data_IF_391956381158
#
_entry.id   IF_391956381158
#
_cell.length_a   1.000
_cell.length_b   1.000
_cell.length_c   1.000
_cell.angle_alpha   90.00
_cell.angle_beta   90.00
_cell.angle_gamma   90.00
#
_symmetry.space_group_name_H-M   'P 1'
#
loop_
_entity.id
_entity.type
_entity.pdbx_description
1 polymer ?
#
# COMPACT_ATOMS: atom_id res chain seq x y z
N UNK A 1 -13.50 -26.27 -10.63
CA UNK A 1 -12.23 -25.59 -10.29
C UNK A 1 -12.87 -24.59 -9.28
N UNK A 2 -12.28 -24.12 -7.99
CA UNK A 2 -12.46 -23.48 -6.75
C UNK A 2 -12.55 -21.84 -7.42
N UNK A 3 -13.22 -20.91 -7.13
CA UNK A 3 -12.69 -19.86 -7.66
C UNK A 3 -12.44 -19.19 -6.53
N UNK A 4 -11.43 -18.08 -6.48
CA UNK A 4 -11.45 -16.90 -4.95
C UNK A 4 -11.02 -15.76 -5.46
N UNK A 5 -11.51 -14.99 -5.02
CA UNK A 5 -11.63 -13.79 -4.76
C UNK A 5 -11.01 -12.63 -5.66
N UNK A 6 -9.27 -12.81 -4.75
CA UNK A 6 -8.18 -12.49 -5.26
C UNK A 6 -8.01 -13.03 -6.59
N UNK A 7 -8.12 -14.24 -7.21
CA UNK A 7 -7.90 -14.89 -8.48
C UNK A 7 -9.11 -14.50 -9.44
N UNK A 8 -9.86 -14.06 -9.32
CA UNK A 8 -11.25 -13.61 -10.15
C UNK A 8 -10.29 -11.64 -10.33
N UNK A 9 -10.37 -11.20 -9.05
CA UNK A 9 -9.78 -10.22 -9.40
C UNK A 9 -8.53 -9.37 -9.99
N UNK A 10 -7.25 -10.77 -9.98
CA UNK A 10 -6.40 -10.93 -10.88
C UNK A 10 -6.81 -11.11 -12.55
N UNK A 11 -7.64 -11.67 -12.62
CA UNK A 11 -8.32 -12.03 -13.85
C UNK A 11 -8.39 -10.78 -14.14
N UNK A 12 -9.68 -9.68 -13.82
CA UNK A 12 -10.10 -8.39 -13.98
C UNK A 12 -8.62 -7.12 -14.34
N UNK A 13 -7.61 -7.73 -13.09
CA UNK A 13 -6.91 -6.24 -13.29
C UNK A 13 -6.06 -6.85 -14.76
N UNK A 14 -5.45 -7.80 -14.70
CA UNK A 14 -4.83 -8.14 -15.74
C UNK A 14 -4.95 -8.98 -17.32
N UNK A 15 -5.57 -10.26 -17.35
CA UNK A 15 -6.03 -11.16 -18.57
C UNK A 15 -6.84 -12.00 -17.88
N UNK A 16 -7.74 -12.87 -18.60
CA UNK A 16 -7.91 -14.25 -18.26
C UNK A 16 -7.00 -15.28 -18.18
N UNK A 17 -5.87 -15.51 -19.04
CA UNK A 17 -5.00 -16.44 -19.32
C UNK A 17 -3.84 -16.18 -18.00
N UNK A 18 -4.26 -15.12 -16.93
CA UNK A 18 -3.42 -15.23 -15.61
C UNK A 18 -4.01 -16.04 -14.88
N UNK A 19 -4.92 -16.68 -15.06
CA UNK A 19 -5.73 -17.42 -14.28
C UNK A 19 -4.96 -19.14 -14.60
N UNK A 20 -4.51 -19.52 -15.57
CA UNK A 20 -3.60 -20.45 -16.17
C UNK A 20 -2.73 -20.67 -15.69
N UNK A 21 -2.08 -19.53 -15.37
CA UNK A 21 -0.66 -19.73 -14.61
C UNK A 21 -0.88 -19.59 -13.04
N UNK A 22 -1.65 -19.22 -12.68
CA UNK A 22 -2.20 -19.47 -10.98
C UNK A 22 -2.15 -21.29 -10.97
N UNK A 23 -2.97 -21.64 -12.15
CA UNK A 23 -3.78 -22.88 -11.92
C UNK A 23 -2.71 -23.92 -12.02
N UNK A 24 -1.39 -23.60 -13.09
CA UNK A 24 -0.43 -24.29 -13.17
C UNK A 24 0.55 -24.51 -12.11
N UNK A 25 0.63 -23.55 -10.88
CA UNK A 25 1.22 -23.47 -9.64
C UNK A 25 2.09 -22.55 -10.25
N UNK A 26 2.53 -21.61 -11.08
CA UNK A 26 4.00 -21.15 -11.43
C UNK A 26 3.99 -20.11 -10.38
N UNK A 27 5.18 -20.20 -10.00
CA UNK A 27 5.26 -19.25 -8.91
C UNK A 27 5.02 -17.49 -8.58
N UNK A 28 4.93 -17.74 -8.09
CA UNK A 28 4.86 -15.90 -7.62
C UNK A 28 5.57 -14.90 -7.05
N UNK A 29 6.15 -14.06 -7.40
CA UNK A 29 7.05 -13.27 -6.36
C UNK A 29 6.27 -12.96 -5.31
N UNK A 30 6.59 -13.67 -3.72
CA UNK A 30 5.84 -13.19 -2.76
C UNK A 30 7.23 -12.74 -1.44
N UNK A 31 7.90 -12.33 -1.92
CA UNK A 31 9.05 -11.68 -0.66
C UNK A 31 8.16 -10.56 -0.12
N UNK A 32 7.69 -10.06 -1.02
CA UNK A 32 7.28 -8.05 -1.24
C UNK A 32 6.04 -8.29 0.19
N UNK A 33 5.53 -9.75 0.47
CA UNK A 33 3.89 -9.89 1.34
C UNK A 33 4.89 -10.53 2.71
N UNK A 34 5.88 -11.03 2.86
CA UNK A 34 6.26 -11.38 4.21
C UNK A 34 5.81 -11.07 5.32
N UNK A 35 6.13 -9.63 5.29
CA UNK A 35 5.61 -8.93 6.98
C UNK A 35 3.89 -8.85 6.89
N UNK A 36 3.63 -8.51 5.68
CA UNK A 36 1.68 -8.64 5.50
C UNK A 36 1.24 -9.86 5.69
N UNK A 37 1.68 -11.27 5.48
CA UNK A 37 1.19 -12.81 5.76
C UNK A 37 1.46 -12.46 7.64
N UNK A 38 2.72 -12.33 8.21
CA UNK A 38 3.00 -12.42 9.64
C UNK A 38 2.02 -11.36 10.37
N UNK A 39 1.34 -10.40 9.81
CA UNK A 39 0.62 -9.40 10.50
C UNK A 39 -0.39 -9.95 11.02
N UNK A 40 -1.41 -10.53 9.72
CA UNK A 40 -2.15 -11.66 9.99
C UNK A 40 -2.34 -12.57 10.94
N UNK A 41 -1.19 -13.27 10.90
CA UNK A 41 -1.00 -14.26 11.52
C UNK A 41 -1.38 -14.06 13.40
N UNK A 42 -0.81 -12.78 13.64
CA UNK A 42 -0.17 -12.10 14.77
C UNK A 42 -1.49 -11.81 15.23
N UNK A 43 -2.67 -10.92 14.24
CA UNK A 43 -3.55 -10.38 14.31
C UNK A 43 -4.86 -11.87 14.93
N UNK A 44 -4.53 -12.66 14.27
CA UNK A 44 -5.73 -14.33 14.56
C UNK A 44 -5.08 -14.58 15.62
N UNK A 45 -3.33 -14.62 16.33
CA UNK A 45 -3.16 -15.06 17.89
C UNK A 45 -3.55 -14.27 18.48
N UNK A 46 -3.59 -13.28 18.33
CA UNK A 46 -3.97 -12.04 19.39
C UNK A 46 -5.35 -12.31 19.68
N UNK A 47 -6.49 -12.05 18.45
CA UNK A 47 -7.82 -12.42 18.56
C UNK A 47 -8.13 -14.10 19.56
N UNK A 48 -7.07 -14.96 19.54
CA UNK A 48 -7.53 -16.03 19.93
C UNK A 48 -7.03 -16.67 21.32
N UNK A 49 -5.80 -15.22 21.61
CA UNK A 49 -5.09 -15.95 22.63
C UNK A 49 -4.18 -16.41 22.72
N UNK A 50 -3.57 -16.42 21.71
CA UNK A 50 -2.60 -17.97 21.27
C UNK A 50 -1.47 -17.20 21.85
N UNK A 51 -0.15 -17.56 22.06
CA UNK A 51 1.18 -17.54 22.12
C UNK A 51 2.29 -17.16 20.77
N UNK A 52 2.34 -15.50 20.92
CA UNK A 52 2.93 -15.13 19.93
C UNK A 52 4.75 -15.12 20.18
N UNK A 53 5.33 -15.84 20.75
CA UNK A 53 6.72 -16.07 20.50
C UNK A 53 6.33 -17.61 20.22
N UNK A 54 5.76 -18.32 20.35
CA UNK A 54 5.60 -19.77 19.61
C UNK A 54 5.55 -19.96 18.08
N UNK A 55 4.52 -18.87 18.18
CA UNK A 55 3.56 -17.98 16.78
C UNK A 55 4.88 -17.69 15.38
N UNK A 56 5.84 -17.10 16.34
CA UNK A 56 7.19 -16.36 15.90
C UNK A 56 8.01 -17.46 15.23
N UNK A 57 8.37 -18.57 16.21
CA UNK A 57 9.01 -19.40 15.86
C UNK A 57 8.68 -20.08 14.91
N UNK A 58 7.78 -20.95 14.54
CA UNK A 58 6.69 -21.68 14.00
C UNK A 58 6.94 -20.57 12.39
N UNK A 59 6.14 -19.51 12.31
CA UNK A 59 6.44 -18.98 11.05
C UNK A 59 7.99 -18.65 10.38
N UNK A 60 8.91 -18.29 11.37
CA UNK A 60 10.32 -18.84 11.26
C UNK A 60 11.22 -19.54 10.69
N UNK A 61 10.46 -20.89 11.19
CA UNK A 61 10.82 -22.50 10.84
C UNK A 61 10.31 -22.75 10.00
N UNK A 62 8.93 -22.96 10.13
CA UNK A 62 8.49 -23.89 9.06
C UNK A 62 7.31 -22.99 8.12
N UNK A 63 7.10 -22.00 8.59
CA UNK A 63 6.32 -20.75 7.71
C UNK A 63 4.54 -20.94 7.99
N UNK A 64 3.88 -20.81 7.08
CA UNK A 64 2.02 -21.06 7.41
C UNK A 64 2.05 -22.08 6.74
N UNK A 65 1.18 -23.01 7.68
CA UNK A 65 0.34 -24.10 7.32
C UNK A 65 -0.79 -24.24 6.81
N UNK A 66 -0.94 -25.42 6.03
CA UNK A 66 -2.65 -25.56 6.23
C UNK A 66 -2.74 -25.40 4.30
N UNK A 67 -3.96 -25.14 3.90
CA UNK A 67 -4.59 -24.78 2.60
C UNK A 67 -3.91 -23.79 2.00
N UNK A 68 -3.33 -22.88 2.85
CA UNK A 68 -2.54 -21.35 1.73
C UNK A 68 -1.30 -21.73 2.63
N UNK A 69 -0.56 -22.88 2.83
CA UNK A 69 0.98 -23.45 3.13
C UNK A 69 1.96 -22.35 2.43
N UNK A 70 2.88 -21.81 2.95
CA UNK A 70 3.59 -20.31 2.77
C UNK A 70 5.04 -21.00 3.33
N UNK A 71 6.30 -21.00 2.42
CA UNK A 71 7.24 -20.99 3.48
C UNK A 71 7.72 -20.34 4.44
N UNK A 72 9.39 -20.85 5.09
CA UNK A 72 9.35 -19.89 6.02
C UNK A 72 9.70 -18.40 6.20
N UNK A 73 8.93 -17.72 6.74
CA UNK A 73 8.98 -16.17 6.51
C UNK A 73 10.58 -15.71 7.07
N UNK A 74 11.51 -14.17 6.52
CA UNK A 74 12.61 -14.22 7.05
C UNK A 74 12.35 -13.36 8.84
N UNK A 75 13.31 -13.32 9.12
CA UNK A 75 13.01 -13.08 10.78
C UNK A 75 12.41 -11.72 10.63
N UNK A 76 12.76 -10.94 9.58
CA UNK A 76 12.80 -9.00 9.96
C UNK A 76 11.57 -9.24 9.26
N UNK A 77 10.60 -10.00 8.29
CA UNK A 77 9.27 -9.89 7.86
C UNK A 77 8.36 -10.24 9.18
N UNK A 78 8.97 -11.61 10.48
CA UNK A 78 8.08 -11.83 11.55
C UNK A 78 8.19 -10.50 12.17
N UNK A 79 9.38 -9.81 12.61
CA UNK A 79 9.10 -8.96 13.70
C UNK A 79 8.27 -7.83 13.14
N UNK A 80 8.50 -7.31 11.73
CA UNK A 80 7.90 -6.10 11.42
C UNK A 80 6.51 -6.41 11.45
N UNK A 81 5.92 -7.76 10.91
CA UNK A 81 4.63 -8.22 11.28
C UNK A 81 4.07 -8.47 12.39
N UNK A 82 4.89 -8.55 13.37
CA UNK A 82 4.55 -8.92 15.23
C UNK A 82 4.04 -7.41 15.34
N UNK A 83 5.08 -5.92 14.65
CA UNK A 83 5.20 -4.91 15.35
C UNK A 83 4.18 -4.11 14.92
N UNK A 84 3.49 -3.93 13.60
CA UNK A 84 2.13 -3.67 13.01
C UNK A 84 1.07 -4.32 13.66
N UNK A 85 0.78 -5.47 13.71
CA UNK A 85 -0.04 -5.77 14.70
C UNK A 85 -0.48 -5.37 16.11
N UNK A 86 0.44 -5.61 16.51
CA UNK A 86 0.50 -5.34 18.34
C UNK A 86 0.13 -3.66 17.94
N UNK A 87 0.92 -2.89 17.14
CA UNK A 87 0.24 -1.28 17.25
C UNK A 87 -1.01 -0.77 16.26
N UNK A 88 -1.73 -2.04 15.90
CA UNK A 88 -2.32 -2.14 15.00
C UNK A 88 -3.27 -2.11 16.73
N UNK A 89 -3.67 -2.82 16.97
CA UNK A 89 -4.58 -3.11 18.15
C UNK A 89 -4.36 -2.71 19.52
N UNK A 90 -3.22 -2.23 20.03
CA UNK A 90 -3.18 -1.16 20.72
C UNK A 90 -3.72 0.19 20.25
N UNK A 91 -4.37 0.64 19.23
CA UNK A 91 -5.39 1.82 18.95
C UNK A 91 -6.50 1.04 18.61
N UNK A 92 -6.73 -0.52 18.16
CA UNK A 92 -7.85 -0.66 17.76
C UNK A 92 -8.16 -1.94 18.53
N UNK A 93 -8.67 -2.12 19.70
CA UNK A 93 -8.83 -3.64 20.51
C UNK A 93 -9.60 -4.67 19.52
N UNK A 94 -9.46 -5.94 19.79
CA UNK A 94 -9.72 -6.95 18.84
C UNK A 94 -10.83 -7.62 19.61
N UNK A 95 -12.18 -7.35 19.00
CA UNK A 95 -13.47 -7.85 19.76
C UNK A 95 -13.17 -9.23 20.45
N UNK A 96 -13.84 -9.58 21.16
CA UNK A 96 -14.44 -10.80 22.16
C UNK A 96 -15.49 -11.24 21.43
N UNK A 97 -15.14 -12.44 20.98
CA UNK A 97 -16.32 -13.85 19.93
C UNK A 97 -16.43 -13.39 18.56
N UNK A 98 -15.43 -12.33 18.15
CA UNK A 98 -14.99 -12.15 16.49
C UNK A 98 -13.97 -13.77 15.83
N UNK A 99 -14.59 -13.94 14.74
CA UNK A 99 -13.97 -15.30 14.22
C UNK A 99 -12.54 -15.05 13.16
N UNK A 100 -12.05 -15.34 13.32
CA UNK A 100 -10.92 -14.98 12.54
C UNK A 100 -10.16 -15.52 11.24
N UNK A 101 -9.78 -15.58 10.43
CA UNK A 101 -9.56 -16.52 8.75
C UNK A 101 -10.83 -17.48 9.08
N UNK A 102 -11.93 -17.26 8.77
CA UNK A 102 -12.92 -17.98 8.76
C UNK A 102 -13.10 -18.11 7.23
N UNK A 103 -13.29 -19.27 6.81
CA UNK A 103 -13.67 -19.84 5.42
C UNK A 103 -14.59 -19.65 5.24
N UNK A 104 -15.45 -19.27 4.05
CA UNK A 104 -16.59 -19.29 3.32
C UNK A 104 -16.41 -20.24 2.25
N UNK A 105 -17.64 -21.19 1.70
CA UNK A 105 -17.24 -22.29 0.61
C UNK A 105 -18.46 -22.44 -0.04
N UNK A 106 -18.93 -22.19 -0.76
CA UNK A 106 -19.82 -22.40 -1.76
C UNK A 106 -20.07 -23.25 -2.83
N UNK A 107 -20.86 -23.98 -3.76
CA UNK A 107 -21.11 -24.42 -4.84
C UNK A 107 -21.45 -23.61 -5.81
N UNK A 108 -21.98 -23.95 -7.13
CA UNK A 108 -22.22 -22.64 -8.22
C UNK A 108 -23.72 -22.23 -7.47
N UNK A 109 -24.31 -22.88 -7.02
CA UNK A 109 -25.54 -22.34 -6.17
C UNK A 109 -25.69 -21.41 -5.31
N UNK A 110 -24.52 -20.80 -4.46
CA UNK A 110 -24.43 -20.54 -3.69
C UNK A 110 -25.35 -21.30 -2.39
N UNK A 111 -24.75 -22.38 -2.44
CA UNK A 111 -25.01 -23.69 -1.32
C UNK A 111 -23.88 -23.72 -0.55
N UNK A 112 -23.43 -23.62 0.73
CA UNK A 112 -22.42 -24.13 1.37
C UNK A 112 -22.02 -24.93 2.06
N UNK A 113 -20.29 -25.76 1.34
CA UNK A 113 -20.08 -26.55 0.96
C UNK A 113 -19.28 -27.16 1.83
N UNK A 114 -18.85 -27.92 1.87
CA UNK A 114 -17.24 -28.72 2.71
C UNK A 114 -16.65 -28.84 1.83
N UNK A 115 -17.14 -29.75 1.02
CA UNK A 115 -15.73 -30.13 0.00
C UNK A 115 -16.01 -29.73 -1.41
N UNK A 116 -14.96 -29.56 -2.58
CA UNK A 116 -14.99 -28.92 -3.69
C UNK A 116 -15.88 -27.55 -4.30
N UNK A 117 -15.90 -26.89 -3.32
CA UNK A 117 -16.80 -25.64 -3.60
C UNK A 117 -16.29 -24.85 -5.12
N UNK A 118 -17.00 -24.64 -5.15
CA UNK A 118 -17.05 -24.11 -6.76
C UNK A 118 -16.45 -22.56 -6.31
N UNK A 119 -17.05 -21.58 -5.31
CA UNK A 119 -16.09 -20.40 -4.76
C UNK A 119 -15.70 -20.45 -3.47
N UNK A 120 -14.58 -19.61 -3.38
CA UNK A 120 -14.30 -20.35 -1.89
C UNK A 120 -13.52 -18.62 -1.13
N UNK A 121 -13.65 -18.32 0.01
CA UNK A 121 -12.84 -17.30 0.20
C UNK A 121 -12.77 -17.39 2.05
N UNK A 122 -11.44 -16.77 2.32
CA UNK A 122 -10.96 -16.48 3.56
C UNK A 122 -11.69 -14.97 3.83
N UNK A 123 -11.82 -14.73 5.22
CA UNK A 123 -12.36 -13.60 5.54
C UNK A 123 -11.28 -13.52 6.95
N UNK A 124 -10.31 -12.22 7.09
CA UNK A 124 -9.51 -12.03 8.29
C UNK A 124 -10.23 -11.96 9.26
N UNK A 125 -11.29 -11.17 9.53
CA UNK A 125 -12.17 -11.32 10.66
C UNK A 125 -13.81 -11.11 10.23
N UNK A 126 -14.45 -11.85 10.81
CA UNK A 126 -15.81 -11.33 11.36
C UNK A 126 -16.62 -11.94 12.38
N UNK A 127 -17.21 -10.92 12.57
CA UNK A 127 -18.02 -10.37 13.91
C UNK A 127 -19.41 -10.22 13.17
N UNK A 128 -20.34 -10.38 14.80
CA UNK A 128 -21.74 -10.69 14.88
C UNK A 128 -21.57 -9.04 16.00
N UNK A 129 -22.23 -8.08 15.66
CA UNK A 129 -22.89 -7.15 16.49
C UNK A 129 -24.05 -7.33 17.06
N UNK A 130 -24.82 -7.84 18.15
CA UNK A 130 -26.24 -7.24 18.33
C UNK A 130 -26.21 -5.97 19.22
N UNK A 131 -27.53 -5.37 18.83
CA UNK A 131 -28.33 -3.67 19.16
C UNK A 131 -28.99 -3.69 19.26
N UNK A 132 -29.81 -2.84 19.86
CA UNK A 132 -31.08 -2.70 19.96
C UNK A 132 -31.31 -1.55 19.28
N UNK A 133 -32.15 -1.37 18.29
CA UNK A 133 -32.42 0.03 17.41
C UNK A 133 -33.34 1.06 18.26
N UNK A 134 -33.51 2.40 18.02
CA UNK A 134 -34.39 2.94 19.03
C UNK A 134 -35.52 2.82 19.20
N UNK A 135 -36.47 2.18 18.36
CA UNK A 135 -37.67 1.52 18.90
C UNK A 135 -36.90 0.27 19.33
N UNK A 136 -36.26 -0.23 19.95
CA UNK A 136 -36.38 -1.48 20.76
C UNK A 136 -36.60 -2.78 20.03
N UNK A 137 -36.25 -2.57 18.52
CA UNK A 137 -35.80 -3.51 17.40
C UNK A 137 -34.59 -4.40 17.47
N UNK A 138 -34.48 -5.77 17.85
CA UNK A 138 -33.50 -6.39 17.79
C UNK A 138 -32.61 -6.13 16.66
N UNK A 139 -31.25 -5.39 16.27
CA UNK A 139 -30.41 -4.93 15.31
C UNK A 139 -29.12 -5.99 15.11
N UNK A 140 -28.90 -6.55 14.03
CA UNK A 140 -27.92 -7.79 13.73
C UNK A 140 -26.94 -7.13 12.86
N UNK A 141 -25.57 -6.46 13.70
CA UNK A 141 -24.56 -5.88 12.52
C UNK A 141 -23.31 -7.44 12.27
N UNK A 142 -23.13 -7.20 11.07
CA UNK A 142 -22.40 -7.95 10.49
C UNK A 142 -21.25 -7.44 10.27
N UNK A 143 -19.71 -7.39 10.84
CA UNK A 143 -18.82 -6.84 10.50
C UNK A 143 -17.80 -7.68 9.92
N UNK A 144 -17.46 -7.28 8.73
CA UNK A 144 -16.48 -7.81 7.77
C UNK A 144 -15.00 -7.35 7.50
N UNK A 145 -13.99 -7.43 8.18
CA UNK A 145 -12.73 -6.72 7.92
C UNK A 145 -11.42 -7.28 7.27
N UNK A 146 -10.96 -6.51 6.64
CA UNK A 146 -9.61 -7.03 5.52
C UNK A 146 -8.37 -6.07 6.06
N UNK A 147 -7.94 -6.63 6.59
CA UNK A 147 -6.32 -6.30 7.01
C UNK A 147 -5.83 -6.10 5.70
N UNK A 148 -4.77 -4.78 5.49
CA UNK A 148 -4.34 -4.25 4.45
C UNK A 148 -2.39 -4.23 5.06
N UNK A 149 -1.86 -4.78 5.02
CA UNK A 149 -0.30 -4.26 5.31
C UNK A 149 0.39 -3.18 4.00
N UNK A 150 0.02 -3.13 3.09
CA UNK A 150 0.30 -2.68 2.17
C UNK A 150 0.40 -1.06 2.01
N UNK A 151 0.86 -0.20 1.64
CA UNK A 151 0.62 1.04 1.34
C UNK A 151 0.61 1.32 -0.06
N UNK A 152 -0.24 2.41 -0.51
CA UNK A 152 -1.35 3.19 0.09
C UNK A 152 -3.08 2.39 0.46
N UNK A 153 -3.03 1.36 1.47
CA UNK A 153 -5.07 1.17 1.44
C UNK A 153 -5.70 2.11 2.01
N UNK A 154 -6.73 2.59 1.29
CA UNK A 154 -7.63 3.45 1.32
C UNK A 154 -9.34 3.09 1.43
N UNK A 155 -9.77 4.05 1.41
CA UNK A 155 -11.32 3.88 1.70
C UNK A 155 -11.69 3.49 0.14
N UNK A 156 -10.83 3.20 -0.89
CA UNK A 156 -11.19 2.95 -2.33
C UNK A 156 -11.14 1.26 -2.37
N UNK A 157 -10.35 0.95 -1.24
CA UNK A 157 -10.08 -0.71 -1.22
C UNK A 157 -11.67 -1.12 -0.77
N UNK A 158 -12.98 -0.44 -0.15
CA UNK A 158 -14.15 -0.69 0.02
C UNK A 158 -14.69 -1.25 -1.18
N UNK A 159 -14.63 -0.96 -2.15
CA UNK A 159 -15.33 -1.26 -3.72
C UNK A 159 -14.40 -2.20 -4.31
N UNK A 160 -13.37 -2.77 -4.09
CA UNK A 160 -12.52 -3.78 -4.98
C UNK A 160 -13.87 -5.06 -4.79
N UNK A 161 -13.42 -5.95 -6.03
CA UNK A 161 -14.38 -7.13 -6.21
C UNK A 161 -14.18 -7.75 -5.03
N UNK A 162 -12.35 -8.28 -4.21
CA UNK A 162 -12.81 -8.71 -3.24
C UNK A 162 -13.64 -8.61 -2.14
N UNK A 163 -13.55 -7.42 -1.44
CA UNK A 163 -14.79 -6.93 -0.44
C UNK A 163 -16.18 -7.04 -1.38
N UNK A 164 -16.59 -6.85 -2.35
CA UNK A 164 -18.15 -7.67 -2.91
C UNK A 164 -18.07 -8.83 -2.76
N UNK A 165 -17.50 -9.91 -3.06
CA UNK A 165 -17.03 -11.03 -2.72
C UNK A 165 -17.36 -12.04 -1.10
N UNK A 166 -16.50 -10.55 -0.23
CA UNK A 166 -16.84 -10.98 0.86
C UNK A 166 -17.96 -10.71 1.67
N UNK A 167 -18.57 -9.20 1.24
CA UNK A 167 -19.82 -9.42 1.66
C UNK A 167 -20.96 -10.45 1.16
N UNK A 168 -20.77 -10.53 -0.32
CA UNK A 168 -21.90 -11.51 -0.83
C UNK A 168 -22.28 -12.78 -0.31
N UNK A 169 -20.49 -13.27 0.43
CA UNK A 169 -20.36 -14.76 1.14
C UNK A 169 -20.71 -14.75 3.01
N UNK A 170 -20.76 -13.37 2.84
CA UNK A 170 -21.18 -13.67 4.70
C UNK A 170 -22.84 -13.05 4.90
N UNK A 171 -23.09 -12.33 3.64
CA UNK A 171 -24.54 -12.01 4.00
C UNK A 171 -25.19 -13.59 3.35
N UNK A 172 -25.19 -14.01 2.64
CA UNK A 172 -25.61 -15.40 1.77
C UNK A 172 -25.40 -16.63 3.56
N UNK A 173 -23.99 -16.61 4.00
CA UNK A 173 -24.21 -17.37 5.50
C UNK A 173 -25.07 -17.01 6.40
N UNK A 174 -25.55 -15.80 7.10
CA UNK A 174 -26.27 -14.94 7.76
C UNK A 174 -27.39 -13.91 7.66
N UNK A 175 -28.36 -15.02 6.54
CA UNK A 175 -29.74 -14.07 6.24
C UNK A 175 -30.43 -13.36 7.40
N UNK A 176 -30.39 -13.69 8.59
CA UNK A 176 -31.02 -12.86 9.45
C UNK A 176 -30.60 -11.29 9.95
N UNK A 177 -29.26 -11.23 9.20
CA UNK A 177 -28.44 -9.96 9.78
C UNK A 177 -29.19 -8.60 9.03
N UNK A 178 -29.41 -7.44 9.75
CA UNK A 178 -29.85 -6.13 9.33
C UNK A 178 -29.12 -5.43 8.90
N UNK A 179 -27.85 -5.78 9.13
CA UNK A 179 -26.47 -4.26 8.22
C UNK A 179 -25.52 -5.43 8.03
N UNK A 180 -24.89 -4.92 7.21
CA UNK A 180 -23.17 -5.23 7.13
C UNK A 180 -22.45 -4.53 6.44
N UNK A 181 -21.27 -4.04 8.05
CA UNK A 181 -20.57 -3.42 7.66
C UNK A 181 -19.06 -4.08 7.33
N UNK A 182 -19.07 -3.39 5.71
CA UNK A 182 -17.28 -3.71 5.55
C UNK A 182 -16.42 -2.41 5.78
N UNK A 183 -14.91 -3.21 6.46
CA UNK A 183 -14.13 -2.91 6.90
C UNK A 183 -12.72 -2.77 6.30
N UNK A 184 -11.95 -1.95 5.56
CA UNK A 184 -10.41 -2.20 5.55
C UNK A 184 -9.21 -1.34 6.38
N UNK A 185 -9.06 -2.33 7.09
CA UNK A 185 -7.82 -1.49 8.27
C UNK A 185 -6.51 -1.96 7.72
N UNK A 186 -5.78 -0.39 7.22
CA UNK A 186 -4.68 -0.21 7.21
C UNK A 186 -3.83 -0.25 8.13
N UNK A 187 -2.99 -1.36 8.17
CA UNK A 187 -2.27 -1.22 9.34
C UNK A 187 -1.00 -0.39 9.53
N UNK A 188 -0.65 0.09 8.75
CA UNK A 188 0.71 0.43 8.87
C UNK A 188 0.39 1.91 9.32
N UNK A 189 -1.18 3.05 8.60
CA UNK A 189 -1.50 3.75 9.19
C UNK A 189 -2.46 3.59 11.08
N UNK A 190 -2.82 2.52 11.27
CA UNK A 190 -3.40 2.59 12.20
C UNK A 190 -5.06 3.20 12.16
N UNK A 191 -5.62 2.96 10.62
CA UNK A 191 -6.69 3.82 10.32
C UNK A 191 -7.75 2.57 9.81
N UNK A 192 -9.37 2.71 10.37
CA UNK A 192 -9.83 2.00 9.60
C UNK A 192 -10.80 2.80 8.88
N UNK A 193 -11.37 2.22 7.81
CA UNK A 193 -11.99 2.83 6.57
C UNK A 193 -13.42 1.68 6.57
N UNK A 194 -14.45 2.52 6.73
CA UNK A 194 -15.77 1.42 6.99
C UNK A 194 -17.12 2.13 6.17
N UNK A 195 -17.73 1.28 5.51
CA UNK A 195 -19.38 1.05 4.81
C UNK A 195 -19.76 0.54 5.69
N UNK A 196 -21.22 0.52 5.74
CA UNK A 196 -22.16 -0.31 6.38
C UNK A 196 -23.22 -0.23 5.05
N UNK A 197 -23.80 -1.01 5.05
CA UNK A 197 -24.65 -1.98 4.00
C UNK A 197 -26.24 -1.80 4.99
N UNK A 198 -27.38 -1.42 4.98
CA UNK A 198 -28.22 -1.56 5.71
C UNK A 198 -29.28 -2.78 5.06
N UNK A 199 -29.65 -4.24 5.08
CA UNK A 199 -30.19 -5.44 4.81
C UNK A 199 -31.51 -4.98 4.58
N UNK A 200 -32.11 -3.84 3.66
CA UNK A 200 -33.19 -3.48 3.40
C UNK A 200 -33.36 -4.22 1.66
N UNK A 201 -34.64 -3.46 1.45
CA UNK A 201 -34.70 -4.01 0.07
C UNK A 201 -33.84 -3.53 -0.86
N UNK A 202 -33.28 -2.42 -1.19
CA UNK A 202 -32.18 -1.32 -1.80
C UNK A 202 -30.91 -2.34 -1.62
N UNK A 203 -30.46 -2.34 -0.41
CA UNK A 203 -28.97 -3.13 -0.17
C UNK A 203 -29.18 -4.51 -0.16
N UNK A 204 -30.53 -5.21 -0.44
CA UNK A 204 -30.63 -6.85 -0.78
C UNK A 204 -30.19 -6.84 -1.93
N UNK A 205 -30.89 -6.13 -3.16
CA UNK A 205 -30.66 -5.64 -4.53
C UNK A 205 -29.76 -5.46 -4.68
N UNK A 206 -28.85 -4.78 -4.01
CA UNK A 206 -27.11 -4.20 -4.37
C UNK A 206 -26.21 -6.19 -4.55
N UNK A 207 -26.71 -6.55 -2.94
CA UNK A 207 -25.77 -7.41 -2.85
C UNK A 207 -26.04 -8.86 -3.67
N UNK A 208 -27.46 -9.31 -4.38
CA UNK A 208 -27.69 -9.89 -5.10
C UNK A 208 -27.03 -9.52 -6.41
N UNK A 209 -27.01 -8.41 -6.86
CA UNK A 209 -26.11 -7.77 -8.12
C UNK A 209 -24.57 -8.15 -8.31
N UNK A 210 -23.97 -7.68 -7.30
CA UNK A 210 -22.73 -8.32 -6.59
C UNK A 210 -22.44 -9.80 -6.95
N UNK A 211 -23.41 -10.47 -6.22
CA UNK A 211 -23.68 -12.32 -6.68
C UNK A 211 -23.08 -12.47 -7.79
N UNK A 212 -24.42 -11.68 -8.79
CA UNK A 212 -24.55 -12.48 -10.07
C UNK A 212 -23.39 -11.52 -10.95
N UNK A 213 -22.77 -10.53 -10.91
CA UNK A 213 -21.89 -9.97 -11.61
C UNK A 213 -20.69 -11.59 -10.79
N UNK A 214 -20.35 -11.59 -9.76
CA UNK A 214 -19.71 -12.43 -9.29
C UNK A 214 -19.47 -13.60 -9.98
N UNK A 215 -20.75 -14.29 -9.98
CA UNK A 215 -21.39 -15.46 -10.98
C UNK A 215 -20.92 -15.16 -11.94
N UNK A 216 -20.95 -14.21 -12.62
CA UNK A 216 -20.61 -14.19 -14.26
C UNK A 216 -19.28 -14.62 -14.49
N UNK A 217 -18.82 -13.78 -13.30
CA UNK A 217 -16.58 -13.87 -13.26
C UNK A 217 -16.60 -15.44 -13.27
N UNK A 218 -17.22 -16.25 -12.87
CA UNK A 218 -16.74 -17.14 -12.10
C UNK A 218 -16.91 -18.01 -13.62
N UNK A 219 -17.97 -17.95 -14.22
CA UNK A 219 -18.51 -18.67 -15.37
C UNK A 219 -16.98 -17.81 -16.45
N UNK A 220 -16.70 -16.79 -16.54
CA UNK A 220 -16.65 -16.31 -17.74
C UNK A 220 -14.66 -16.93 -17.46
N UNK A 221 -14.39 -17.05 -15.84
CA UNK A 221 -12.88 -17.57 -15.75
C UNK A 221 -13.15 -19.51 -15.81
N UNK A 222 -14.08 -20.37 -16.13
CA UNK A 222 -13.80 -21.52 -16.71
C UNK A 222 -14.12 -21.85 -17.75
N UNK A 223 -14.49 -20.85 -18.75
CA UNK A 223 -14.27 -20.52 -20.50
C UNK A 223 -13.01 -21.31 -20.62
N UNK A 224 -12.91 -22.27 -21.63
CA UNK A 224 -11.56 -22.64 -22.29
C UNK A 224 -11.45 -22.27 -23.71
N UNK A 225 -10.45 -22.47 -23.93
CA UNK A 225 -8.89 -21.56 -23.45
C UNK A 225 -9.11 -20.46 -23.23
N UNK A 226 -8.68 -19.99 -22.00
CA UNK A 226 -8.23 -18.33 -21.49
C UNK A 226 -7.34 -17.46 -22.80
N UNK A 227 -7.58 -16.76 -23.22
CA UNK A 227 -6.66 -16.06 -24.30
C UNK A 227 -6.17 -15.02 -23.65
N UNK A 228 -4.93 -14.90 -23.64
CA UNK A 228 -3.78 -14.11 -23.64
C UNK A 228 -4.02 -12.66 -24.27
N UNK A 229 -4.81 -11.66 -23.48
CA UNK A 229 -4.35 -10.49 -24.11
C UNK A 229 -3.88 -9.38 -23.70
N UNK A 230 -2.81 -8.55 -24.71
CA UNK A 230 -2.02 -7.59 -23.85
C UNK A 230 -2.69 -6.50 -23.58
N UNK A 231 -2.16 -6.01 -22.38
CA UNK A 231 -3.02 -5.12 -22.05
C UNK A 231 -1.68 -4.29 -21.10
N UNK A 232 -2.49 -2.72 -20.73
CA UNK A 232 -1.58 -1.79 -19.89
C UNK A 232 -0.85 -2.78 -18.40
N UNK A 233 -2.28 -4.17 -17.83
CA UNK A 233 -1.62 -4.74 -16.83
C UNK A 233 -0.24 -5.75 -16.80
N UNK A 234 -0.54 -5.98 -18.10
CA UNK A 234 0.93 -7.10 -18.10
C UNK A 234 2.33 -6.15 -17.79
N UNK A 235 2.62 -5.40 -17.28
CA UNK A 235 3.32 -4.01 -16.58
C UNK A 235 3.62 -4.52 -15.21
N UNK A 236 2.07 -5.04 -15.16
CA UNK A 236 2.39 -5.33 -13.09
C UNK A 236 1.94 -6.82 -13.19
N UNK A 237 1.71 -7.34 -14.11
CA UNK A 237 1.55 -9.01 -14.15
C UNK A 237 2.44 -9.58 -13.99
N UNK A 238 2.25 -10.45 -12.70
CA UNK A 238 3.61 -11.41 -11.98
C UNK A 238 3.76 -12.77 -12.86
N UNK A 239 2.99 -12.49 -14.42
CA UNK A 239 3.40 -13.97 -15.56
C UNK A 239 3.82 -13.49 -16.65
N UNK A 240 3.61 -12.12 -16.87
CA UNK A 240 4.53 -11.54 -18.02
C UNK A 240 5.59 -11.82 -18.58
N UNK A 241 6.43 -12.26 -18.06
CA UNK A 241 7.75 -13.03 -18.43
C UNK A 241 7.97 -14.06 -19.27
N UNK A 242 6.60 -15.20 -18.82
CA UNK A 242 6.15 -16.55 -19.33
C UNK A 242 4.75 -16.31 -20.67
N UNK A 243 4.54 -15.40 -20.98
CA UNK A 243 3.57 -14.64 -21.52
C UNK A 243 3.82 -14.72 -22.91
N UNK A 244 3.53 -15.96 -23.64
CA UNK A 244 3.98 -15.30 -25.75
C UNK A 244 2.96 -13.88 -25.83
N UNK A 245 2.06 -13.94 -25.46
CA UNK A 245 1.51 -12.58 -25.80
C UNK A 245 1.63 -11.70 -25.19
N UNK A 246 2.24 -11.35 -23.79
CA UNK A 246 3.04 -10.24 -23.48
C UNK A 246 4.31 -9.76 -24.06
N UNK A 247 4.91 -10.70 -24.20
CA UNK A 247 6.55 -11.26 -25.20
C UNK A 247 5.84 -10.47 -26.40
N UNK A 248 5.14 -11.08 -27.33
CA UNK A 248 4.95 -10.41 -28.41
C UNK A 248 4.23 -9.01 -28.60
N UNK A 249 3.78 -8.20 -27.28
CA UNK A 249 3.50 -6.77 -27.03
C UNK A 249 4.16 -6.11 -26.40
N UNK A 250 6.11 -7.13 -26.46
CA UNK A 250 7.37 -6.07 -25.54
C UNK A 250 6.91 -6.08 -24.15
N UNK A 251 5.92 -6.50 -23.53
CA UNK A 251 5.99 -6.43 -22.07
C UNK A 251 6.96 -7.54 -21.46
N UNK A 252 7.70 -8.01 -22.18
CA UNK A 252 8.58 -9.72 -21.42
C UNK A 252 9.19 -9.33 -20.73
N UNK A 253 9.31 -9.66 -19.10
CA UNK A 253 9.92 -10.09 -18.55
C UNK A 253 11.33 -11.32 -18.52
N UNK A 254 12.87 -10.90 -18.02
CA UNK A 254 13.08 -11.89 -17.80
C UNK A 254 12.80 -12.94 -17.10
N UNK A 255 12.89 -14.57 -17.20
CA UNK A 255 11.95 -15.71 -16.47
C UNK A 255 13.04 -15.73 -14.95
N UNK A 256 13.06 -16.39 -14.06
CA UNK A 256 13.22 -16.42 -12.59
C UNK A 256 14.73 -16.84 -12.28
N UNK A 257 15.17 -17.19 -13.06
CA UNK A 257 16.72 -17.62 -12.73
C UNK A 257 17.11 -16.25 -13.70
N UNK A 258 17.04 -15.13 -14.98
CA UNK A 258 17.41 -13.98 -15.18
C UNK A 258 17.16 -13.50 -14.17
N UNK A 259 15.85 -13.56 -13.80
CA UNK A 259 15.57 -12.29 -12.74
C UNK A 259 16.66 -12.33 -11.41
N UNK A 260 16.71 -13.17 -11.07
CA UNK A 260 17.64 -13.69 -9.68
C UNK A 260 19.25 -13.27 -9.99
N UNK A 261 19.65 -13.78 -11.48
CA UNK A 261 21.01 -12.81 -11.79
C UNK A 261 20.63 -11.67 -11.80
N UNK A 262 19.82 -10.96 -12.34
CA UNK A 262 19.63 -9.44 -13.20
C UNK A 262 19.45 -8.55 -11.69
N UNK A 263 18.96 -9.60 -11.01
CA UNK A 263 18.95 -8.49 -9.29
C UNK A 263 19.90 -8.98 -8.25
N UNK A 264 20.47 -9.96 -8.74
CA UNK A 264 21.75 -9.73 -8.18
C UNK A 264 22.82 -8.88 -8.45
N UNK A 265 22.33 -8.81 -9.99
CA UNK A 265 23.93 -8.22 -10.62
C UNK A 265 23.74 -6.70 -10.48
N UNK A 266 22.54 -6.13 -10.17
CA UNK A 266 21.98 -5.14 -10.25
C UNK A 266 22.64 -4.87 -8.55
N UNK A 267 22.17 -5.61 -7.61
CA UNK A 267 22.46 -5.10 -6.65
C UNK A 267 24.13 -4.85 -6.46
N UNK A 268 24.68 -5.59 -7.16
CA UNK A 268 26.07 -5.56 -6.94
C UNK A 268 27.01 -3.90 -7.95
N UNK A 269 26.28 -3.66 -8.83
CA UNK A 269 25.93 -2.62 -9.06
C UNK A 269 25.94 -1.11 -8.17
N UNK A 270 24.76 -1.36 -8.01
CA UNK A 270 24.12 -0.42 -6.92
C UNK A 270 25.57 -0.42 -5.38
N UNK A 271 25.79 -1.54 -4.69
CA UNK A 271 26.93 -1.64 -4.24
C UNK A 271 28.19 -0.71 -4.58
N UNK A 272 28.30 -1.21 -5.52
CA UNK A 272 30.15 -0.78 -6.41
C UNK A 272 29.67 1.20 -6.62
N UNK A 273 28.72 1.19 -6.98
CA UNK A 273 28.03 2.78 -7.68
C UNK A 273 28.23 3.24 -6.42
N UNK A 274 27.64 2.64 -5.48
CA UNK A 274 27.43 3.81 -3.88
C UNK A 274 29.47 3.34 -3.10
N UNK A 275 29.89 2.67 -3.18
CA UNK A 275 31.22 2.65 -2.70
C UNK A 275 32.27 3.60 -3.33
N UNK A 276 31.86 3.73 -4.68
CA UNK A 276 32.90 4.62 -5.52
C UNK A 276 31.90 6.17 -5.05
N UNK A 277 30.85 6.19 -4.84
CA UNK A 277 30.45 7.91 -4.51
C UNK A 277 30.71 8.05 -3.21
N UNK A 278 31.02 7.29 -2.05
CA UNK A 278 31.71 7.33 -0.61
C UNK A 278 32.81 7.82 -1.09
N UNK A 279 33.48 7.15 -1.69
CA UNK A 279 35.01 7.05 -1.77
C UNK A 279 35.16 8.72 -2.65
N UNK A 280 34.29 9.01 -3.57
CA UNK A 280 34.17 10.59 -4.61
C UNK A 280 33.99 11.59 -3.33
N UNK A 281 33.28 11.07 -2.68
CA UNK A 281 32.99 12.28 -1.74
C UNK A 281 34.11 12.49 -0.54
N UNK A 282 34.68 11.61 0.19
CA UNK A 282 36.14 11.76 0.45
C UNK A 282 37.16 12.56 -0.57
N UNK A 283 36.81 11.90 -1.22
CA UNK A 283 38.57 12.76 -2.06
C UNK A 283 37.71 14.25 -2.50
N UNK A 284 36.89 14.87 -2.49
CA UNK A 284 36.22 15.72 -2.83
C UNK A 284 35.84 16.56 -1.53
N UNK A 285 36.41 16.35 -0.19
CA UNK A 285 36.04 17.15 0.62
C UNK A 285 36.43 18.03 1.04
N UNK A 286 37.69 18.69 -0.03
CA UNK A 286 38.67 19.65 0.23
C UNK A 286 38.33 20.35 -1.28
N UNK A 287 37.06 20.03 -2.10
CA UNK A 287 36.91 21.06 -2.89
C UNK A 287 36.49 19.86 -4.37
N UNK A 288 36.00 20.23 -5.46
CA UNK A 288 35.89 19.23 -6.30
C UNK A 288 37.10 19.30 -7.18
N UNK A 289 36.85 18.55 -7.89
CA UNK A 289 38.11 17.30 -8.32
C UNK A 289 37.82 16.92 -10.07
N UNK A 290 38.73 16.92 -10.36
CA UNK A 290 38.37 17.33 -12.29
C UNK A 290 39.76 16.20 -12.72
N UNK A 291 39.01 15.13 -13.27
CA UNK A 291 39.41 14.20 -13.75
C UNK A 291 39.28 14.21 -15.49
N UNK A 292 40.10 14.20 -16.38
CA UNK A 292 39.89 14.10 -17.63
C UNK A 292 38.60 14.80 -18.20
N UNK A 293 37.57 14.41 -18.44
CA UNK A 293 36.26 15.15 -19.20
C UNK A 293 35.12 14.86 -17.45
N UNK A 294 35.43 14.90 -16.44
CA UNK A 294 34.72 14.89 -15.16
C UNK A 294 35.29 15.75 -14.39
N UNK A 295 34.22 15.58 -13.66
CA UNK A 295 34.28 16.94 -12.57
C UNK A 295 33.07 16.51 -11.50
N UNK A 296 33.38 16.20 -10.58
CA UNK A 296 32.99 15.63 -9.57
C UNK A 296 33.00 16.28 -8.05
N UNK A 297 32.06 16.22 -7.48
CA UNK A 297 31.78 17.30 -5.73
C UNK A 297 31.15 17.87 -6.01
N UNK A 298 30.77 18.83 -4.50
CA UNK A 298 29.81 19.80 -4.33
C UNK A 298 29.65 20.77 -5.24
N UNK A 299 28.17 20.66 -5.87
CA UNK A 299 27.72 21.98 -6.34
C UNK A 299 27.07 22.64 -5.42
N UNK A 300 26.74 24.07 -5.75
CA UNK A 300 25.39 24.88 -5.49
C UNK A 300 24.19 24.66 -6.07
N UNK A 301 23.53 23.62 -5.51
CA UNK A 301 22.19 23.53 -6.11
C UNK A 301 21.02 24.52 -5.86
N UNK A 302 20.04 25.00 -6.40
CA UNK A 302 18.84 26.23 -6.11
C UNK A 302 18.35 24.93 -5.71
N UNK A 303 17.86 25.44 -4.39
CA UNK A 303 16.29 25.07 -3.84
C UNK A 303 15.11 25.95 -3.50
N UNK A 304 14.17 25.56 -2.99
CA UNK A 304 13.13 26.49 -2.62
C UNK A 304 12.71 26.15 -1.16
N UNK A 305 12.51 27.09 -0.23
CA UNK A 305 11.52 26.76 1.18
C UNK A 305 11.02 28.41 0.96
N UNK A 306 10.21 27.94 2.32
CA UNK A 306 9.41 29.40 2.80
C UNK A 306 9.45 29.37 3.76
N UNK A 307 10.05 30.87 3.93
CA UNK A 307 10.32 31.48 5.27
C UNK A 307 9.75 30.83 6.39
N UNK A 308 10.77 30.48 7.16
CA UNK A 308 10.18 30.30 8.27
C UNK A 308 9.31 31.31 9.66
N UNK A 309 9.66 32.90 9.47
CA UNK A 309 8.76 33.91 9.97
C UNK A 309 7.35 33.45 9.43
N UNK A 310 7.49 33.17 8.17
CA UNK A 310 5.84 32.97 7.60
C UNK A 310 5.15 31.87 7.90
N UNK A 311 5.69 30.68 8.62
CA UNK A 311 5.14 29.69 8.91
C UNK A 311 4.28 29.98 9.94
N UNK A 312 5.19 30.64 10.53
CA UNK A 312 4.27 30.93 11.96
C UNK A 312 3.48 31.73 12.18
N UNK A 313 3.69 32.80 11.32
CA UNK A 313 2.28 33.80 10.97
C UNK A 313 1.28 33.42 10.12
N UNK A 314 1.53 32.53 9.44
CA UNK A 314 0.31 30.94 8.57
C UNK A 314 -0.44 30.91 10.27
N UNK A 315 0.91 30.20 11.02
CA UNK A 315 -0.16 28.77 11.82
C UNK A 315 -0.85 30.51 12.79
N UNK A 316 -0.31 31.49 13.82
CA UNK A 316 -0.82 32.12 14.23
C UNK A 316 -2.19 32.77 13.75
N UNK A 317 -2.38 32.94 12.12
CA UNK A 317 -3.39 33.61 11.88
C UNK A 317 -5.28 32.64 11.72
N UNK A 318 -4.11 31.23 11.29
CA UNK A 318 -5.02 29.68 11.08
C UNK A 318 -5.50 29.79 12.78
N UNK A 319 -4.88 29.97 13.60
CA UNK A 319 -5.72 29.64 14.93
C UNK A 319 -6.45 31.04 15.21
N UNK A 320 -6.62 32.08 14.90
CA UNK A 320 -6.99 33.45 15.51
C UNK A 320 -8.00 32.85 14.34
N UNK A 321 -8.42 32.97 13.19
CA UNK A 321 -9.78 32.07 12.46
C UNK A 321 -10.27 30.86 13.57
N UNK A 322 -9.53 30.02 14.35
CA UNK A 322 -10.14 29.28 14.66
C UNK A 322 -10.54 29.74 16.52
N UNK A 323 -10.71 30.58 16.49
CA UNK A 323 -11.12 30.98 18.26
C UNK A 323 -10.13 30.80 18.83
N UNK A 324 -8.48 30.16 18.61
CA UNK A 324 -7.72 29.54 19.78
C UNK A 324 -6.42 31.00 19.14
N UNK A 325 -6.52 32.00 19.91
CA UNK A 325 -5.23 33.17 19.40
C UNK A 325 -4.45 32.36 20.45
N UNK A 326 -2.88 32.33 19.94
CA UNK A 326 -1.91 32.07 20.80
C UNK A 326 -1.60 33.14 21.76
N UNK A 327 -0.95 33.14 22.57
CA UNK A 327 -0.60 33.62 23.92
C UNK A 327 0.85 34.64 23.40
N UNK A 328 1.01 35.73 23.60
CA UNK A 328 2.35 36.58 23.19
C UNK A 328 3.88 35.27 23.74
N UNK A 329 3.63 34.42 24.49
CA UNK A 329 4.90 33.89 25.01
C UNK A 329 4.76 32.46 24.02
N UNK A 330 3.82 32.00 23.33
CA UNK A 330 3.71 30.72 22.72
C UNK A 330 3.71 31.18 21.25
N UNK A 331 4.04 32.14 20.88
CA UNK A 331 4.18 33.28 20.00
C UNK A 331 5.58 32.93 19.56
N UNK A 332 6.33 33.10 20.22
CA UNK A 332 7.64 33.59 20.88
C UNK A 332 8.15 32.45 21.17
N UNK A 333 7.64 31.37 21.61
CA UNK A 333 8.05 30.37 21.64
C UNK A 333 8.34 29.04 20.48
N UNK A 334 6.97 29.72 19.37
CA UNK A 334 6.93 28.94 18.18
C UNK A 334 8.01 29.50 17.41
N UNK A 335 8.14 30.84 17.44
CA UNK A 335 9.21 31.87 16.63
C UNK A 335 10.59 31.29 16.52
N UNK A 336 10.72 31.35 17.87
CA UNK A 336 12.49 30.26 18.72
C UNK A 336 11.97 29.01 17.84
N UNK A 337 11.38 28.11 18.27
CA UNK A 337 11.36 26.50 17.30
C UNK A 337 11.71 26.55 16.22
N UNK A 338 11.12 27.47 15.60
CA UNK A 338 10.57 27.65 13.91
C UNK A 338 12.22 28.37 13.03
N UNK A 339 13.05 29.24 14.28
CA UNK A 339 14.24 29.91 14.10
C UNK A 339 15.54 29.20 13.60
N UNK A 340 15.88 28.95 12.05
CA UNK A 340 16.91 27.65 11.52
C UNK A 340 15.87 26.30 10.91
N UNK A 341 14.73 26.14 10.92
CA UNK A 341 14.20 25.23 10.22
C UNK A 341 13.79 24.80 8.58
N UNK A 342 14.60 24.40 8.08
CA UNK A 342 14.30 24.33 7.06
C UNK A 342 13.02 24.10 6.43
N UNK A 343 11.83 24.98 6.12
CA UNK A 343 10.44 24.61 5.50
C UNK A 343 10.39 24.46 4.44
N UNK A 344 10.23 22.79 4.11
CA UNK A 344 9.60 22.81 2.92
C UNK A 344 8.54 23.36 2.32
N UNK A 345 8.89 23.72 0.76
CA UNK A 345 7.99 24.03 -0.10
C UNK A 345 6.39 23.17 -0.17
N UNK A 346 6.41 22.10 0.12
CA UNK A 346 4.93 21.55 0.55
C UNK A 346 4.38 21.93 1.12
N UNK A 347 5.41 21.97 2.13
CA UNK A 347 4.25 22.20 3.82
C UNK A 347 3.71 23.92 3.67
N UNK A 348 4.36 24.82 3.02
CA UNK A 348 4.19 26.42 2.48
C UNK A 348 2.79 26.18 1.12
N UNK A 349 2.52 25.09 0.89
CA UNK A 349 1.50 24.80 -0.46
C UNK A 349 0.26 24.56 0.33
N UNK A 350 0.39 23.95 1.20
CA UNK A 350 -0.68 22.97 2.15
C UNK A 350 -1.27 24.22 3.23
N UNK A 351 -0.29 24.99 3.62
CA UNK A 351 -0.72 26.40 4.67
C UNK A 351 -1.28 27.17 4.01
N UNK A 352 -0.58 27.89 2.97
CA UNK A 352 -1.51 28.58 1.68
C UNK A 352 -3.20 28.17 1.63
N UNK A 353 -3.51 26.96 0.99
CA UNK A 353 -4.62 26.10 0.77
C UNK A 353 -5.53 26.46 1.99
N UNK A 354 -4.57 26.33 3.39
CA UNK A 354 -5.25 26.20 4.50
C UNK A 354 -6.14 27.79 4.89
N UNK A 355 -5.11 28.90 4.49
CA UNK A 355 -5.56 30.10 5.11
C UNK A 355 -6.09 31.00 3.66
N UNK A 356 -5.99 30.28 2.57
CA UNK A 356 -6.41 31.37 1.23
C UNK A 356 -7.45 30.35 0.45
N UNK A 357 -8.80 30.46 0.22
CA UNK A 357 -10.01 29.64 -0.41
C UNK A 357 -9.53 29.82 -2.19
N UNK A 358 -9.25 31.27 -2.24
CA UNK A 358 -8.92 31.50 -3.66
C UNK A 358 -7.32 31.03 -4.63
N UNK A 359 -7.57 30.37 -5.88
CA UNK A 359 -6.09 30.35 -5.99
C UNK A 359 -5.25 31.51 -6.02
N UNK A 360 -5.81 32.88 -6.89
CA UNK A 360 -4.84 34.13 -6.71
C UNK A 360 -4.26 34.17 -5.48
N UNK A 361 -4.87 34.31 -4.74
CA UNK A 361 -4.35 34.49 -2.82
C UNK A 361 -3.43 33.36 -2.67
N UNK A 362 -3.32 32.48 -2.87
CA UNK A 362 -2.39 31.18 -2.40
C UNK A 362 -1.28 31.85 -3.67
N UNK A 363 -1.22 31.92 -4.40
CA UNK A 363 -0.07 32.33 -5.56
C UNK A 363 0.72 33.25 -4.97
N UNK A 364 -0.10 34.44 -4.65
CA UNK A 364 0.51 35.58 -4.16
C UNK A 364 1.09 35.36 -2.81
N UNK A 365 0.36 35.06 -1.65
CA UNK A 365 1.01 34.00 -0.64
C UNK A 365 2.35 33.73 -0.85
N UNK A 366 2.11 32.20 -2.17
CA UNK A 366 3.75 31.61 -2.56
C UNK A 366 4.46 32.29 -2.89
N UNK A 367 4.63 33.35 -3.99
CA UNK A 367 5.22 34.45 -4.17
C UNK A 367 5.93 35.32 -3.54
N UNK A 368 5.19 35.76 -1.94
CA UNK A 368 5.94 36.37 -1.16
C UNK A 368 6.74 35.76 -0.05
N UNK A 369 6.53 34.69 0.28
CA UNK A 369 7.02 33.47 1.26
C UNK A 369 7.92 32.57 1.18
N UNK A 370 7.58 32.34 -0.44
CA UNK A 370 8.75 31.25 -0.71
C UNK A 370 10.07 32.20 -1.14
N UNK A 371 11.37 31.60 -0.82
CA UNK A 371 12.76 32.06 -1.44
C UNK A 371 13.49 31.08 -1.86
N UNK A 372 14.28 31.22 -2.88
CA UNK A 372 15.58 30.25 -3.44
C UNK A 372 16.60 30.22 -2.36
N UNK A 373 17.30 29.61 -2.27
CA UNK A 373 18.28 29.04 -1.35
C UNK A 373 19.42 28.10 -2.54
N UNK A 374 19.94 28.10 -1.82
CA UNK A 374 22.04 27.80 -2.19
C UNK A 374 21.77 26.76 -1.27
N UNK A 375 21.73 25.35 -1.66
CA UNK A 375 21.94 23.70 -1.08
C UNK A 375 23.07 23.39 -1.85
N UNK A 376 24.22 22.76 -1.10
CA UNK A 376 25.27 22.00 -1.87
C UNK A 376 24.47 20.60 -1.88
N UNK A 377 24.34 20.29 -3.44
CA UNK A 377 24.46 18.95 -4.09
C UNK A 377 25.45 18.46 -4.76
N UNK A 378 26.00 17.65 -4.19
CA UNK A 378 27.17 16.77 -4.81
C UNK A 378 26.68 15.83 -6.05
N UNK A 379 27.48 15.78 -6.99
CA UNK A 379 27.36 15.03 -8.19
C UNK A 379 28.66 15.38 -9.36
N UNK A 380 28.21 14.02 -10.00
CA UNK A 380 29.60 13.93 -10.98
C UNK A 380 28.61 14.73 -12.14
N UNK A 381 29.35 15.25 -13.18
CA UNK A 381 29.26 16.05 -14.44
C UNK A 381 30.00 15.96 -15.71
N UNK A 382 29.63 15.58 -16.97
CA UNK A 382 30.43 15.47 -17.95
C UNK A 382 31.37 16.69 -18.41
N UNK A 383 32.21 17.32 -18.23
CA UNK A 383 32.68 18.64 -18.70
C UNK A 383 33.46 18.55 -20.23
N UNK A 384 32.37 19.28 -20.50
CA UNK A 384 33.00 19.26 -21.80
C UNK A 384 33.96 20.32 -22.36
N UNK A 385 35.22 19.63 -22.77
CA UNK A 385 36.26 20.33 -23.63
C UNK A 385 36.21 21.62 -24.38
N UNK A 386 35.94 22.78 -23.96
CA UNK A 386 35.92 23.68 -24.55
C UNK A 386 37.01 23.15 -25.57
N UNK A 387 37.19 23.17 -26.97
CA UNK A 387 38.14 23.24 -27.88
C UNK A 387 39.02 24.58 -27.77
N UNK A 388 40.36 24.23 -27.39
CA UNK A 388 41.26 24.44 -26.77
C UNK A 388 41.31 25.56 -29.06
N UNK A 389 41.19 26.58 -29.06
CA UNK A 389 41.58 27.16 -30.22
C UNK A 389 43.06 27.14 -30.48
N UNK A 390 43.76 26.48 -31.67
CA UNK A 390 44.93 25.69 -32.35
C UNK A 390 45.78 27.55 -32.07
N UNK A 391 44.92 28.29 -31.26
CA UNK A 391 46.19 29.63 -31.66
C UNK A 391 46.88 30.26 -29.80
N UNK A 392 46.42 29.30 -28.57
CA UNK A 392 46.76 29.26 -27.68
C UNK A 392 48.01 28.93 -26.74
N UNK A 393 48.84 28.17 -27.79
CA UNK A 393 50.07 27.19 -27.45
C UNK A 393 51.40 28.19 -27.58
N UNK A 394 51.50 29.10 -27.13
CA UNK A 394 53.25 29.59 -26.98
C UNK A 394 53.37 30.06 -25.50
#
# INVERSE_FOLDING_TARGET
MTHRPTTLQTMLRHCPAAIDHYEAGHPQDRRIFGAGTAAHEFLHALGEGRDLEALAIRLMSVGRTGIDAEPPLSPDAVVEGRDLALAFVARHPLPAGAFYERRYAYDASWQPVDADPYMATRIDRVEVEEDEDEDGFASTTLVVTDYKSAWPATESELDTLQRRAQAVVVWVAHPEATHLRLQVANLRRREVYARTITLDEDGTAMLERWRGDITALCQAADVKPRIATPSPGCATCPWAYRCEAAAAAGWQRPDDADVAKTAATLGAAKGLAKAAEDTLRELTEDGPLVVGSWEVGAKAGKGREVRPTALVAAVATWLERSHAPLAPEQRAALEALCSGLEVPVKLGEALAKALHARKPEREAWLAEHVVEVVRPTWGVRQVVAVPVSPGDVF
#
